data_IF_626840461983
#
_entry.id   IF_626840461983
#
_cell.length_a   1.000
_cell.length_b   1.000
_cell.length_c   1.000
_cell.angle_alpha   90.00
_cell.angle_beta   90.00
_cell.angle_gamma   90.00
#
_symmetry.space_group_name_H-M   'P 1'
#
loop_
_entity.id
_entity.type
_entity.pdbx_description
1 polymer ?
#
# COMPACT_ATOMS: atom_id res chain seq x y z
N UNK A 1 2.33 20.48 -19.53
CA UNK A 1 2.38 19.99 -17.98
C UNK A 1 4.21 19.05 -17.33
N UNK A 2 4.79 18.71 -18.85
CA UNK A 2 5.92 18.02 -18.47
C UNK A 2 6.88 19.38 -18.39
N UNK A 3 7.16 20.38 -18.84
CA UNK A 3 7.99 21.22 -18.56
C UNK A 3 8.21 22.17 -17.50
N UNK A 4 6.72 22.40 -16.70
CA UNK A 4 7.03 23.12 -15.59
C UNK A 4 7.35 22.40 -14.19
N UNK A 5 7.28 20.97 -14.29
CA UNK A 5 7.45 20.58 -13.21
C UNK A 5 9.01 20.83 -12.72
N UNK A 6 10.09 20.85 -13.24
CA UNK A 6 11.63 20.86 -13.45
C UNK A 6 11.30 22.32 -12.64
N UNK A 7 10.58 23.19 -12.79
CA UNK A 7 10.89 24.90 -11.89
C UNK A 7 10.22 25.34 -11.19
N UNK A 8 9.15 23.87 -10.56
CA UNK A 8 8.40 24.42 -9.29
C UNK A 8 8.85 23.32 -8.14
N UNK A 9 9.84 23.16 -8.36
CA UNK A 9 10.46 22.26 -6.98
C UNK A 9 11.42 23.96 -6.50
N UNK A 10 10.67 24.51 -5.62
CA UNK A 10 11.10 25.41 -4.69
C UNK A 10 12.20 24.93 -3.92
N UNK A 11 13.04 25.82 -3.70
CA UNK A 11 14.18 25.18 -2.92
C UNK A 11 14.05 25.28 -1.13
N UNK A 12 12.73 25.55 -0.48
CA UNK A 12 12.55 25.66 0.70
C UNK A 12 11.39 24.52 0.45
N UNK A 13 12.04 24.05 1.98
CA UNK A 13 11.03 22.84 2.70
C UNK A 13 10.04 23.43 3.21
N UNK A 14 8.59 22.56 3.43
CA UNK A 14 7.97 23.05 3.95
C UNK A 14 8.02 23.56 5.08
N UNK A 15 8.88 22.85 5.73
CA UNK A 15 8.74 22.81 7.74
C UNK A 15 9.45 23.95 7.84
N UNK A 16 9.99 24.47 6.72
CA UNK A 16 10.40 26.18 6.90
C UNK A 16 9.47 27.50 7.39
N UNK A 17 7.87 26.88 7.27
CA UNK A 17 7.04 27.60 7.19
C UNK A 17 5.88 26.78 8.68
N UNK A 18 6.57 25.84 9.44
CA UNK A 18 5.91 25.33 10.40
C UNK A 18 6.69 24.61 11.42
N UNK A 19 6.71 25.37 12.79
CA UNK A 19 7.73 25.07 14.06
C UNK A 19 7.51 23.34 14.32
N UNK A 20 8.18 22.92 13.97
CA UNK A 20 8.27 21.60 13.80
C UNK A 20 9.28 21.48 15.42
N UNK A 21 8.89 21.05 16.73
CA UNK A 21 9.89 21.01 17.69
C UNK A 21 10.31 19.76 17.19
N UNK A 22 11.93 18.84 17.17
CA UNK A 22 12.43 18.00 16.84
C UNK A 22 11.98 17.03 18.08
N UNK A 23 11.41 16.01 17.93
CA UNK A 23 11.43 14.94 19.01
C UNK A 23 12.64 14.30 18.56
N UNK A 24 13.63 14.08 19.73
CA UNK A 24 14.55 13.29 19.43
C UNK A 24 14.26 12.06 20.28
N UNK A 25 14.75 10.82 19.38
CA UNK A 25 14.20 9.73 19.55
C UNK A 25 15.30 9.20 20.54
N UNK A 26 15.51 8.72 21.60
CA UNK A 26 16.15 8.10 22.79
C UNK A 26 15.82 7.01 22.20
N UNK A 27 16.39 6.49 21.64
CA UNK A 27 16.07 4.22 21.82
C UNK A 27 16.77 3.88 22.94
N UNK A 28 16.10 3.11 24.18
CA UNK A 28 16.47 2.55 25.00
C UNK A 28 17.58 1.36 24.28
N UNK A 29 18.72 1.01 24.70
CA UNK A 29 19.76 0.20 23.63
C UNK A 29 19.82 -1.09 25.01
N UNK A 30 19.17 -2.09 24.91
CA UNK A 30 19.12 -3.63 25.28
C UNK A 30 19.80 -4.46 24.67
N UNK A 31 20.91 -4.50 24.87
CA UNK A 31 21.60 -6.04 24.34
C UNK A 31 21.42 -6.58 26.14
N UNK A 32 20.73 -8.29 25.96
CA UNK A 32 21.43 -9.24 26.24
C UNK A 32 21.27 -10.73 26.05
N UNK A 33 21.71 -11.20 25.22
CA UNK A 33 21.76 -12.53 25.62
C UNK A 33 20.62 -13.58 25.82
N UNK A 34 20.33 -14.25 25.13
CA UNK A 34 20.58 -15.67 25.55
C UNK A 34 20.52 -16.61 23.77
N UNK A 35 21.32 -17.66 23.64
CA UNK A 35 21.02 -18.59 22.48
C UNK A 35 21.03 -19.68 23.25
N UNK A 36 20.21 -21.08 22.72
CA UNK A 36 20.63 -22.12 22.25
C UNK A 36 19.99 -22.73 21.10
N UNK A 37 21.49 -23.95 20.47
CA UNK A 37 21.75 -24.43 19.24
C UNK A 37 20.61 -25.41 19.66
N UNK A 38 20.01 -25.80 18.11
CA UNK A 38 19.39 -26.46 17.37
C UNK A 38 20.49 -27.19 16.22
N UNK A 39 20.74 -28.79 16.38
CA UNK A 39 21.37 -29.07 15.21
C UNK A 39 21.09 -29.56 13.71
N UNK A 40 22.00 -28.91 13.08
CA UNK A 40 22.03 -29.02 11.46
C UNK A 40 21.18 -30.73 11.55
N UNK A 41 20.70 -31.18 10.24
CA UNK A 41 20.48 -32.37 9.71
C UNK A 41 20.54 -31.37 8.17
N UNK A 42 21.61 -31.99 7.78
CA UNK A 42 22.15 -31.76 6.24
C UNK A 42 21.41 -32.72 5.62
N UNK A 43 20.70 -32.25 4.54
CA UNK A 43 20.29 -32.80 3.29
C UNK A 43 21.27 -33.10 2.36
N UNK A 44 21.48 -33.45 1.47
CA UNK A 44 23.00 -33.41 -0.01
C UNK A 44 21.54 -32.40 -0.45
N UNK A 45 22.79 -30.76 -1.16
CA UNK A 45 22.61 -29.96 -2.31
C UNK A 45 22.83 -30.50 -3.36
N UNK A 46 21.79 -30.89 -4.37
CA UNK A 46 21.74 -30.63 -5.68
C UNK A 46 22.66 -29.01 -6.40
N UNK A 47 23.45 -29.11 -7.01
CA UNK A 47 23.84 -27.89 -7.58
C UNK A 47 22.43 -27.38 -8.26
N UNK A 48 21.94 -26.72 -8.04
CA UNK A 48 20.69 -25.87 -8.53
C UNK A 48 21.17 -24.08 -8.49
N UNK A 49 21.04 -22.97 -9.38
CA UNK A 49 21.47 -21.75 -9.19
C UNK A 49 21.15 -21.08 -7.82
N UNK A 50 21.80 -21.46 -6.54
CA UNK A 50 21.08 -21.06 -5.09
C UNK A 50 20.97 -19.01 -4.78
N UNK A 51 21.27 -18.52 -5.85
CA UNK A 51 21.48 -17.14 -5.61
C UNK A 51 19.92 -16.83 -6.35
N UNK A 52 19.26 -17.74 -7.21
CA UNK A 52 17.79 -16.95 -7.88
C UNK A 52 16.80 -17.51 -7.25
N UNK A 53 15.34 -16.84 -7.40
CA UNK A 53 14.37 -16.76 -6.91
C UNK A 53 13.72 -17.55 -8.09
N UNK A 54 13.59 -18.99 -7.82
CA UNK A 54 12.58 -19.92 -9.07
C UNK A 54 11.25 -20.28 -8.60
N UNK A 55 10.27 -19.86 -7.72
CA UNK A 55 9.20 -19.46 -7.22
C UNK A 55 8.12 -19.06 -8.61
N UNK A 56 6.45 -19.99 -8.44
CA UNK A 56 6.28 -19.14 -9.04
C UNK A 56 5.83 -17.94 -9.51
N UNK A 57 5.46 -17.31 -8.27
CA UNK A 57 5.73 -15.99 -7.40
C UNK A 57 6.65 -15.27 -8.40
N UNK A 58 8.19 -15.67 -8.11
CA UNK A 58 9.21 -15.29 -8.77
C UNK A 58 9.44 -14.73 -9.80
N UNK A 59 8.92 -15.80 -10.77
CA UNK A 59 9.05 -15.91 -12.26
C UNK A 59 8.18 -14.79 -12.65
N UNK A 60 6.56 -14.94 -12.10
CA UNK A 60 5.17 -13.28 -12.20
C UNK A 60 5.64 -12.72 -12.11
N UNK A 61 6.72 -12.26 -10.80
CA UNK A 61 6.97 -10.71 -10.33
C UNK A 61 7.74 -10.65 -11.06
N UNK A 62 9.11 -10.71 -11.86
CA UNK A 62 9.96 -10.62 -12.58
C UNK A 62 9.55 -10.22 -14.02
N UNK A 63 8.94 -11.21 -14.52
CA UNK A 63 8.12 -10.85 -16.05
C UNK A 63 7.39 -9.48 -15.86
N UNK A 64 6.18 -9.24 -14.85
CA UNK A 64 5.66 -8.15 -14.79
C UNK A 64 7.07 -6.75 -14.59
N UNK A 65 7.91 -6.70 -13.10
CA UNK A 65 9.01 -5.52 -13.67
C UNK A 65 9.44 -5.47 -15.01
N UNK A 66 9.98 -6.56 -15.36
CA UNK A 66 10.44 -6.29 -16.78
C UNK A 66 9.33 -5.85 -18.20
N UNK A 67 8.50 -6.04 -17.98
CA UNK A 67 7.46 -5.70 -18.81
C UNK A 67 7.42 -3.71 -18.73
N UNK A 68 7.28 -3.57 -17.26
CA UNK A 68 6.95 -2.12 -17.22
C UNK A 68 8.36 -1.47 -17.30
N UNK A 69 9.42 -1.64 -16.64
CA UNK A 69 10.44 -0.81 -16.66
C UNK A 69 10.95 -0.28 -18.30
N UNK A 70 11.14 0.87 -18.47
CA UNK A 70 11.71 1.53 -19.60
C UNK A 70 13.47 1.77 -19.49
N UNK A 71 14.17 0.76 -19.65
CA UNK A 71 15.55 1.06 -19.88
C UNK A 71 16.47 2.23 -20.61
N UNK A 72 15.81 3.06 -21.59
CA UNK A 72 16.19 4.14 -22.06
C UNK A 72 16.46 5.13 -21.12
N UNK A 73 15.31 5.53 -20.02
CA UNK A 73 15.49 6.41 -19.36
C UNK A 73 16.25 5.97 -18.36
N UNK A 74 17.55 6.65 -17.52
CA UNK A 74 18.22 6.88 -16.35
C UNK A 74 17.66 6.52 -14.87
N UNK A 75 17.86 5.99 -13.88
CA UNK A 75 17.04 5.79 -12.71
C UNK A 75 17.15 7.16 -11.83
N UNK A 76 18.35 7.75 -12.15
CA UNK A 76 19.07 9.42 -11.34
C UNK A 76 17.67 10.31 -12.10
N UNK A 77 17.62 9.93 -13.72
CA UNK A 77 16.54 11.26 -14.25
C UNK A 77 15.59 11.44 -14.14
N UNK A 78 14.78 9.89 -14.14
CA UNK A 78 13.12 9.97 -13.94
C UNK A 78 12.92 8.75 -12.83
N UNK A 79 12.99 8.40 -11.72
CA UNK A 79 12.46 6.72 -11.54
C UNK A 79 11.44 6.52 -11.47
N UNK A 80 10.11 7.02 -12.31
CA UNK A 80 9.32 6.79 -12.38
C UNK A 80 8.40 6.11 -13.83
N UNK A 81 9.24 7.30 -14.57
CA UNK A 81 9.41 6.86 -16.33
C UNK A 81 10.64 5.28 -16.21
N UNK A 82 11.37 5.62 -15.52
CA UNK A 82 12.13 4.57 -15.65
C UNK A 82 11.49 2.83 -15.29
N UNK A 83 10.39 2.99 -13.98
CA UNK A 83 9.52 1.93 -13.55
C UNK A 83 8.40 1.61 -13.94
N UNK A 84 7.53 2.60 -14.92
CA UNK A 84 6.68 2.84 -15.20
C UNK A 84 6.29 3.15 -16.82
N UNK A 85 7.98 3.63 -17.46
CA UNK A 85 7.10 3.92 -18.57
C UNK A 85 7.37 2.58 -20.22
N UNK A 86 7.08 1.47 -19.86
CA UNK A 86 6.90 0.73 -20.60
C UNK A 86 5.43 0.40 -20.42
N UNK A 87 5.06 -0.05 -19.10
CA UNK A 87 3.85 0.08 -18.06
C UNK A 87 2.67 1.77 -18.79
N UNK A 88 3.25 2.24 -19.02
CA UNK A 88 2.25 3.47 -19.24
C UNK A 88 1.64 3.10 -21.16
N UNK A 89 2.73 3.45 -21.93
CA UNK A 89 2.42 2.49 -23.02
C UNK A 89 2.02 1.30 -23.46
N UNK A 90 1.63 0.70 -22.73
CA UNK A 90 0.98 -0.45 -22.79
C UNK A 90 -0.31 -0.70 -22.17
N UNK A 91 -0.67 0.31 -21.44
CA UNK A 91 -1.90 0.36 -20.02
C UNK A 91 -2.64 0.93 -21.37
N UNK A 92 -4.35 0.91 -21.55
CA UNK A 92 -5.18 1.19 -21.90
C UNK A 92 -6.12 1.94 -20.90
N UNK A 93 -6.51 2.70 -20.88
CA UNK A 93 -7.82 3.39 -19.77
C UNK A 93 -9.20 2.80 -20.91
N UNK A 94 -10.03 1.66 -20.42
CA UNK A 94 -11.05 1.39 -20.93
C UNK A 94 -12.08 3.15 -20.59
N UNK A 95 -12.99 2.84 -21.29
CA UNK A 95 -14.30 3.50 -21.82
C UNK A 95 -14.88 4.01 -20.19
N UNK A 96 -14.89 2.70 -19.70
CA UNK A 96 -15.70 2.80 -18.39
C UNK A 96 -15.22 3.10 -17.11
N UNK A 97 -13.96 3.47 -17.41
CA UNK A 97 -12.92 4.04 -16.03
C UNK A 97 -12.12 4.95 -17.05
N UNK A 98 -11.81 5.91 -15.44
CA UNK A 98 -10.91 7.17 -15.71
C UNK A 98 -10.04 7.16 -15.32
N UNK A 99 -9.14 6.33 -14.99
CA UNK A 99 -8.07 6.07 -14.61
C UNK A 99 -7.89 4.44 -14.35
N UNK A 100 -6.27 3.80 -14.29
CA UNK A 100 -6.01 2.66 -14.40
C UNK A 100 -4.74 2.41 -13.53
N UNK A 101 -4.22 2.12 -12.46
CA UNK A 101 -3.71 1.81 -11.68
C UNK A 101 -3.34 0.30 -10.79
N UNK A 102 -1.88 0.33 -10.60
CA UNK A 102 -2.81 -1.12 -9.40
C UNK A 102 -3.47 -2.01 -8.15
N UNK A 103 -3.85 -0.33 -7.72
CA UNK A 103 -5.46 -1.22 -7.06
C UNK A 103 -5.99 -1.14 -7.61
N UNK A 104 -6.48 -0.21 -8.73
CA UNK A 104 -7.86 -0.40 -9.52
C UNK A 104 -7.54 -2.11 -9.98
N UNK A 105 -6.68 -2.20 -10.66
CA UNK A 105 -6.12 -3.58 -11.25
C UNK A 105 -6.86 -4.19 -10.71
N UNK A 106 -6.46 -4.33 -9.14
CA UNK A 106 -6.28 -5.58 -8.45
C UNK A 106 -8.05 -5.80 -7.87
N UNK A 107 -8.83 -4.26 -7.45
CA UNK A 107 -10.10 -4.65 -7.27
C UNK A 107 -10.76 -4.98 -8.17
N UNK A 108 -10.47 -5.09 -9.80
CA UNK A 108 -11.38 -5.13 -10.56
C UNK A 108 -11.10 -6.62 -10.55
N UNK A 109 -9.47 -8.00 -10.53
CA UNK A 109 -9.55 -9.12 -10.73
C UNK A 109 -10.28 -9.44 -8.96
N UNK A 110 -10.40 -8.81 -8.25
CA UNK A 110 -10.88 -9.46 -6.84
C UNK A 110 -12.35 -9.49 -7.05
N UNK A 111 -13.29 -8.58 -7.59
CA UNK A 111 -14.41 -8.00 -8.09
C UNK A 111 -14.29 -9.17 -8.63
N UNK A 112 -14.52 -9.32 -9.85
CA UNK A 112 -14.37 -10.50 -10.93
C UNK A 112 -14.19 -11.87 -10.57
N UNK A 113 -13.15 -12.63 -9.73
CA UNK A 113 -13.16 -13.57 -9.11
C UNK A 113 -14.39 -13.69 -8.38
N UNK A 114 -14.42 -13.18 -7.59
CA UNK A 114 -15.56 -12.84 -6.49
C UNK A 114 -16.86 -13.38 -7.39
N UNK A 115 -17.40 -12.21 -8.35
CA UNK A 115 -18.48 -12.35 -9.30
C UNK A 115 -18.23 -14.42 -9.80
N UNK A 116 -17.47 -14.55 -10.51
CA UNK A 116 -17.35 -15.82 -10.98
C UNK A 116 -17.44 -16.46 -10.09
N UNK A 117 -17.03 -16.98 -8.55
CA UNK A 117 -17.25 -17.72 -7.85
C UNK A 117 -18.70 -17.65 -7.25
N UNK A 118 -19.37 -16.66 -7.00
CA UNK A 118 -20.56 -16.39 -6.73
C UNK A 118 -22.27 -16.98 -7.81
N UNK A 119 -21.63 -16.84 -9.25
CA UNK A 119 -22.10 -17.11 -10.28
C UNK A 119 -22.38 -18.54 -10.80
N UNK A 120 -21.04 -19.26 -10.51
CA UNK A 120 -20.52 -20.75 -11.37
C UNK A 120 -21.09 -21.86 -10.43
N UNK A 121 -21.63 -21.60 -8.91
CA UNK A 121 -22.20 -22.05 -8.07
C UNK A 121 -23.59 -22.26 -7.99
N UNK A 122 -24.11 -23.70 -8.47
CA UNK A 122 -25.41 -24.25 -8.40
C UNK A 122 -26.48 -23.76 -7.57
N UNK A 123 -27.50 -22.45 -7.85
CA UNK A 123 -28.26 -22.56 -6.27
C UNK A 123 -28.95 -23.54 -6.06
N UNK A 124 -28.86 -24.34 -6.52
CA UNK A 124 -30.20 -25.88 -6.51
C UNK A 124 -28.91 -27.33 -5.98
N UNK A 125 -27.93 -26.72 -5.38
CA UNK A 125 -27.35 -27.90 -4.32
C UNK A 125 -27.38 -27.83 -3.25
N UNK A 126 -28.22 -29.21 -2.56
CA UNK A 126 -28.54 -29.40 -1.29
C UNK A 126 -27.49 -29.62 -0.03
N UNK A 127 -26.23 -29.32 -0.85
CA UNK A 127 -25.01 -29.08 -0.35
C UNK A 127 -24.39 -27.77 -0.41
N UNK A 128 -25.29 -26.32 -0.35
CA UNK A 128 -24.48 -25.31 0.05
C UNK A 128 -23.54 -25.37 1.01
N UNK A 129 -21.89 -25.40 0.51
CA UNK A 129 -21.12 -25.68 1.93
C UNK A 129 -20.77 -24.18 3.29
N UNK A 130 -21.11 -24.71 4.18
CA UNK A 130 -20.47 -23.17 4.92
C UNK A 130 -19.76 -22.54 4.30
N UNK A 131 -18.42 -22.74 3.65
CA UNK A 131 -17.59 -21.81 2.98
C UNK A 131 -18.27 -20.98 1.97
N UNK A 132 -19.27 -21.49 1.09
CA UNK A 132 -19.78 -20.97 0.08
C UNK A 132 -21.02 -19.94 0.60
N UNK A 133 -22.03 -20.35 1.58
CA UNK A 133 -22.86 -19.38 2.57
C UNK A 133 -21.65 -18.05 3.12
N UNK A 134 -20.73 -18.50 3.57
CA UNK A 134 -19.75 -17.66 4.02
C UNK A 134 -19.17 -16.49 3.14
N UNK A 135 -19.12 -17.04 1.70
CA UNK A 135 -18.25 -16.29 1.60
C UNK A 135 -19.26 -15.28 0.34
N UNK A 136 -20.35 -15.83 0.18
CA UNK A 136 -21.50 -14.66 -0.34
C UNK A 136 -22.15 -13.64 1.09
N UNK A 137 -22.16 -14.33 2.35
CA UNK A 137 -21.74 -13.27 3.61
C UNK A 137 -21.06 -12.44 3.72
N UNK A 138 -19.65 -12.67 3.46
CA UNK A 138 -18.50 -11.79 3.27
C UNK A 138 -18.95 -10.83 2.06
N UNK A 139 -18.82 -10.98 1.46
CA UNK A 139 -19.25 -10.13 0.22
C UNK A 139 -20.22 -8.86 0.55
N UNK A 140 -20.74 -9.34 1.28
CA UNK A 140 -22.31 -8.98 1.91
C UNK A 140 -22.23 -7.94 2.69
N UNK A 141 -20.92 -8.39 3.84
CA UNK A 141 -20.60 -8.19 4.98
C UNK A 141 -19.92 -7.13 5.39
N UNK A 142 -20.17 -5.70 6.27
CA UNK A 142 -19.47 -4.79 6.39
C UNK A 142 -18.57 -4.52 8.32
N UNK A 143 -18.87 -6.22 8.40
CA UNK A 143 -18.39 -6.38 9.91
C UNK A 143 -17.93 -8.21 9.93
N UNK A 144 -16.67 -7.81 10.50
CA UNK A 144 -15.93 -9.75 10.59
C UNK A 144 -15.74 -9.67 12.02
N UNK A 145 -17.00 -10.29 13.12
CA UNK A 145 -16.76 -11.12 14.13
C UNK A 145 -17.19 -11.87 13.79
N UNK A 146 -16.07 -13.13 12.85
CA UNK A 146 -15.44 -14.24 12.23
C UNK A 146 -16.42 -15.53 13.18
N UNK A 147 -16.54 -15.02 14.27
CA UNK A 147 -16.38 -16.17 15.12
C UNK A 147 -18.18 -15.91 15.88
N UNK A 148 -18.88 -15.38 15.35
CA UNK A 148 -20.52 -15.33 15.94
C UNK A 148 -21.01 -15.44 14.44
N UNK A 149 -21.34 -16.13 13.35
CA UNK A 149 -22.65 -16.51 12.43
C UNK A 149 -23.67 -16.08 13.09
N UNK A 150 -24.13 -16.46 14.06
CA UNK A 150 -25.92 -15.74 14.65
C UNK A 150 -25.83 -14.03 14.84
N UNK A 151 -24.49 -13.43 15.10
CA UNK A 151 -24.63 -11.88 15.23
C UNK A 151 -24.68 -11.14 13.79
N UNK A 152 -24.12 -12.19 12.91
CA UNK A 152 -24.39 -11.33 11.29
C UNK A 152 -25.51 -12.00 10.62
N UNK A 153 -26.13 -12.93 11.20
CA UNK A 153 -27.68 -13.32 10.55
C UNK A 153 -28.04 -12.59 11.18
N UNK A 154 -28.23 -11.73 12.64
CA UNK A 154 -28.86 -10.71 13.05
C UNK A 154 -28.77 -9.45 12.77
N UNK A 155 -27.44 -8.68 12.33
CA UNK A 155 -27.20 -7.58 11.65
C UNK A 155 -27.70 -7.79 10.63
N UNK A 156 -27.59 -8.64 9.33
CA UNK A 156 -28.68 -8.64 8.03
C UNK A 156 -29.88 -8.99 8.11
N UNK A 157 -30.44 -9.51 9.29
CA UNK A 157 -32.32 -9.81 8.99
C UNK A 157 -33.13 -8.73 8.96
N UNK A 158 -32.53 -7.52 9.02
CA UNK A 158 -33.46 -6.03 8.03
C UNK A 158 -33.42 -6.03 6.83
N UNK A 159 -32.05 -6.23 6.15
CA UNK A 159 -31.61 -6.24 4.89
C UNK A 159 -32.81 -7.18 4.34
N UNK A 160 -34.33 -6.78 3.47
CA UNK A 160 -35.12 -7.32 2.87
C UNK A 160 -35.03 -7.27 1.32
N UNK A 161 -34.01 -7.87 0.62
CA UNK A 161 -33.40 -7.59 -0.68
C UNK A 161 -34.99 -8.27 -1.79
N UNK A 162 -35.21 -7.13 -2.60
CA UNK A 162 -35.94 -7.53 -3.86
C UNK A 162 -35.53 -7.53 -5.51
N UNK A 163 -35.68 -7.73 -6.50
CA UNK A 163 -35.71 -7.44 -7.54
C UNK A 163 -35.43 -6.20 -7.87
N UNK A 164 -35.71 -4.92 -8.12
CA UNK A 164 -35.89 -3.55 -7.76
C UNK A 164 -34.41 -2.89 -7.11
N UNK A 165 -33.68 -2.65 -8.17
CA UNK A 165 -32.41 -2.16 -7.38
C UNK A 165 -32.26 -0.70 -6.87
N UNK A 166 -33.26 0.26 -7.19
CA UNK A 166 -33.66 1.49 -6.40
C UNK A 166 -34.28 1.21 -5.33
N UNK A 167 -34.92 0.42 -4.76
CA UNK A 167 -35.58 0.07 -3.64
C UNK A 167 -34.41 -0.49 -2.46
N UNK A 168 -33.74 -1.50 -3.07
CA UNK A 168 -32.88 -1.87 -2.55
C UNK A 168 -31.59 -0.91 -2.46
N UNK A 169 -31.27 -0.14 -2.52
CA UNK A 169 -29.89 0.95 -2.31
C UNK A 169 -31.34 2.01 -1.37
N UNK A 170 -32.23 2.16 -1.15
CA UNK A 170 -32.95 2.77 -0.57
C UNK A 170 -33.11 2.53 1.06
N UNK A 171 -33.39 0.59 0.85
CA UNK A 171 -33.33 0.21 2.38
C UNK A 171 -32.10 0.11 2.68
N UNK A 172 -31.17 0.16 2.36
CA UNK A 172 -29.70 0.50 2.91
C UNK A 172 -29.21 1.21 3.33
N UNK A 173 -29.59 2.49 2.48
CA UNK A 173 -29.16 3.88 3.04
C UNK A 173 -29.58 3.91 4.26
N UNK A 174 -30.94 3.57 4.39
CA UNK A 174 -32.03 3.78 5.41
C UNK A 174 -31.47 3.05 6.71
N UNK A 175 -31.27 1.88 6.33
CA UNK A 175 -30.20 0.79 7.65
C UNK A 175 -29.33 1.54 8.59
N UNK A 176 -28.11 2.17 7.29
CA UNK A 176 -26.91 2.40 7.47
C UNK A 176 -26.91 3.76 8.54
N UNK A 177 -28.00 4.31 8.21
CA UNK A 177 -28.51 5.72 8.66
C UNK A 177 -29.24 5.53 10.16
N UNK A 178 -30.00 4.57 10.37
CA UNK A 178 -30.37 3.90 11.30
C UNK A 178 -29.31 3.54 12.65
N UNK A 179 -28.75 2.25 11.87
CA UNK A 179 -27.39 2.31 12.88
C UNK A 179 -26.12 3.03 13.14
N UNK A 180 -26.27 4.29 12.05
CA UNK A 180 -24.89 5.28 12.91
C UNK A 180 -25.72 5.80 13.48
N UNK A 181 -26.82 6.02 14.20
CA UNK A 181 -27.65 6.88 14.54
C UNK A 181 -28.07 6.04 15.81
N UNK A 182 -28.08 4.56 16.13
CA UNK A 182 -28.14 3.97 17.43
C UNK A 182 -26.59 3.73 18.33
N UNK A 183 -25.76 4.24 17.42
CA UNK A 183 -24.19 4.39 18.57
C UNK A 183 -24.20 5.91 19.18
N UNK A 184 -24.67 6.59 18.51
CA UNK A 184 -24.66 8.14 19.17
C UNK A 184 -24.56 8.28 20.73
N UNK A 185 -25.13 7.46 21.27
CA UNK A 185 -25.02 7.58 22.85
C UNK A 185 -24.46 6.45 23.78
N UNK A 186 -23.67 5.85 22.82
CA UNK A 186 -22.39 4.83 23.17
C UNK A 186 -21.38 4.76 22.97
N UNK A 187 -21.02 4.51 24.30
CA UNK A 187 -19.40 4.46 23.87
C UNK A 187 -18.92 3.83 22.94
N UNK A 188 -17.78 4.41 22.27
CA UNK A 188 -17.12 4.38 21.36
C UNK A 188 -16.32 2.68 21.71
N UNK A 189 -16.84 1.78 20.49
CA UNK A 189 -16.10 0.60 20.47
C UNK A 189 -14.79 0.45 19.27
N UNK A 190 -13.73 0.67 20.24
CA UNK A 190 -12.27 0.22 19.74
C UNK A 190 -12.02 -1.14 19.20
N UNK A 191 -12.47 -2.13 19.15
CA UNK A 191 -12.77 -3.49 18.24
C UNK A 191 -13.23 -2.94 17.29
N UNK A 192 -14.58 -2.09 17.31
CA UNK A 192 -15.19 -2.10 15.31
C UNK A 192 -14.04 -1.80 14.53
N UNK A 193 -14.60 -3.08 14.00
CA UNK A 193 -13.41 -2.78 12.30
C UNK A 193 -14.34 -2.28 11.81
N UNK A 194 -13.44 -0.57 11.24
CA UNK A 194 -13.62 0.56 10.55
C UNK A 194 -14.71 0.00 9.17
N UNK A 195 -15.50 0.89 8.96
CA UNK A 195 -16.43 1.12 7.69
C UNK A 195 -16.07 0.46 6.23
N UNK A 196 -15.19 -0.80 6.38
CA UNK A 196 -14.61 -0.92 5.14
C UNK A 196 -14.41 -2.66 5.46
N UNK A 197 -14.81 -3.22 4.25
CA UNK A 197 -14.93 -4.71 3.84
C UNK A 197 -13.98 -5.30 4.26
N UNK A 198 -13.21 -6.27 4.38
CA UNK A 198 -11.96 -7.33 4.40
C UNK A 198 -11.45 -7.68 2.98
N UNK A 199 -12.38 -7.27 1.93
CA UNK A 199 -12.23 -7.27 0.48
C UNK A 199 -11.63 -5.89 -0.11
N UNK A 200 -11.81 -5.15 0.39
CA UNK A 200 -11.11 -3.68 0.11
C UNK A 200 -9.82 -3.67 -0.22
N UNK A 201 -9.11 -3.29 -1.59
CA UNK A 201 -7.49 -3.02 -1.56
C UNK A 201 -7.35 -1.88 -1.44
N UNK A 202 -6.94 -1.22 -0.40
CA UNK A 202 -6.46 -0.04 0.92
C UNK A 202 -6.17 -0.14 1.80
N UNK A 203 -5.03 0.60 2.71
CA UNK A 203 -4.89 0.61 3.71
C UNK A 203 -5.07 1.96 4.83
N UNK A 204 -5.51 1.70 5.79
CA UNK A 204 -5.93 3.30 6.35
C UNK A 204 -5.38 3.40 7.68
N UNK A 205 -5.09 4.81 8.36
CA UNK A 205 -4.93 5.10 9.78
C UNK A 205 -6.23 5.92 10.03
N UNK A 206 -6.37 5.57 11.25
CA UNK A 206 -7.67 6.29 11.83
C UNK A 206 -6.89 6.75 12.93
N UNK A 207 -7.15 7.94 12.96
CA UNK A 207 -6.54 9.28 13.54
C UNK A 207 -7.72 9.12 15.12
N UNK A 208 -8.64 8.80 15.29
CA UNK A 208 -9.65 8.71 16.14
C UNK A 208 -9.66 7.32 16.76
N UNK A 209 -8.94 6.27 16.77
CA UNK A 209 -8.63 4.97 16.75
C UNK A 209 -6.97 5.05 17.63
N UNK A 210 -6.24 5.69 16.79
CA UNK A 210 -4.80 6.00 16.92
C UNK A 210 -4.69 4.22 16.35
N UNK A 211 -5.20 3.84 15.27
CA UNK A 211 -5.30 2.13 14.55
C UNK A 211 -4.46 2.49 13.08
N UNK A 212 -3.94 1.46 12.74
CA UNK A 212 -3.75 0.74 11.37
C UNK A 212 -4.89 -0.21 11.22
N UNK A 213 -5.11 -0.18 9.78
CA UNK A 213 -6.13 -1.42 9.53
C UNK A 213 -5.37 -1.81 8.15
N UNK A 214 -4.98 -2.99 8.12
CA UNK A 214 -4.99 -3.95 6.52
C UNK A 214 -5.69 -4.78 6.45
N UNK A 215 -6.81 -4.58 5.19
CA UNK A 215 -7.98 -5.49 4.78
C UNK A 215 -7.12 -6.62 4.02
N UNK A 216 -8.15 -7.98 4.27
CA UNK A 216 -6.97 -9.00 3.75
C UNK A 216 -6.84 -8.87 2.41
N UNK A 217 -8.01 -8.51 1.83
CA UNK A 217 -7.51 -7.82 0.22
C UNK A 217 -6.64 -7.17 -0.62
N UNK A 218 -5.94 -6.37 0.86
CA UNK A 218 -4.89 -5.59 0.80
C UNK A 218 -3.62 -6.24 0.36
N UNK A 219 -3.49 -7.74 1.44
CA UNK A 219 -2.49 -8.50 1.44
C UNK A 219 -2.51 -9.49 1.09
N UNK A 220 -1.95 -9.32 -0.52
CA UNK A 220 -1.38 -9.89 -1.98
C UNK A 220 -0.78 -9.44 -2.77
N UNK A 221 0.13 -10.13 -4.10
CA UNK A 221 0.46 -9.16 -4.83
C UNK A 221 0.27 -7.71 -5.88
N UNK A 222 0.79 -7.30 -6.16
CA UNK A 222 2.44 -7.11 -5.49
C UNK A 222 2.78 -6.78 -4.30
N UNK A 223 1.76 -5.70 -3.76
CA UNK A 223 2.03 -5.78 -2.07
C UNK A 223 2.98 -6.34 -1.46
N UNK A 224 2.38 -7.53 -1.11
CA UNK A 224 2.78 -9.10 -0.70
C UNK A 224 2.85 -9.95 -1.15
N UNK A 225 3.90 -10.87 -0.58
CA UNK A 225 3.71 -12.90 -1.01
C UNK A 225 4.61 -13.31 -0.28
N UNK A 226 4.03 -14.09 0.26
CA UNK A 226 4.90 -15.33 1.56
C UNK A 226 6.01 -15.56 0.78
N UNK A 227 6.57 -16.13 -0.80
CA UNK A 227 7.71 -16.28 -1.97
C UNK A 227 8.14 -15.35 -1.71
N UNK A 228 7.73 -14.00 -2.05
CA UNK A 228 8.50 -12.86 -2.11
C UNK A 228 9.95 -12.80 -1.91
N UNK A 229 11.13 -12.32 -2.33
CA UNK A 229 12.18 -11.71 -2.18
C UNK A 229 11.84 -10.64 -0.85
N UNK A 230 12.57 -10.58 0.10
CA UNK A 230 12.36 -9.36 0.99
C UNK A 230 11.78 -7.85 0.45
N UNK A 231 12.80 -7.77 -0.01
CA UNK A 231 13.00 -6.12 -1.05
C UNK A 231 11.57 -6.28 -1.82
N UNK A 232 11.20 -6.96 -2.39
CA UNK A 232 9.90 -6.75 -2.83
C UNK A 232 9.27 -6.28 -1.77
N UNK A 233 8.84 -7.46 -0.71
CA UNK A 233 7.90 -7.36 0.39
C UNK A 233 8.12 -5.74 1.29
N UNK A 234 9.43 -5.40 1.61
CA UNK A 234 9.48 -4.38 2.26
C UNK A 234 9.22 -3.16 0.97
N UNK A 235 9.77 -2.81 -0.18
CA UNK A 235 9.39 -2.12 -1.35
C UNK A 235 7.95 -2.39 -1.42
N UNK A 236 7.38 -3.21 -1.15
CA UNK A 236 5.35 -3.12 -1.17
C UNK A 236 5.05 -2.61 -0.05
N UNK A 237 4.41 -3.78 0.46
CA UNK A 237 3.29 -3.73 1.66
C UNK A 237 4.56 -3.03 2.70
N UNK A 238 5.41 -2.54 2.91
CA UNK A 238 6.50 -2.01 4.06
C UNK A 238 6.34 -0.82 3.84
N UNK A 239 6.75 0.00 2.33
CA UNK A 239 6.39 0.79 2.52
C UNK A 239 4.75 1.60 2.83
N UNK A 240 3.69 0.88 2.39
CA UNK A 240 2.64 1.16 2.92
C UNK A 240 2.28 0.99 4.33
N UNK A 241 2.58 0.06 5.12
CA UNK A 241 2.90 -0.09 6.79
C UNK A 241 4.08 1.67 6.87
N UNK A 242 4.53 1.73 6.26
CA UNK A 242 4.92 3.15 7.08
C UNK A 242 4.45 4.32 6.63
N UNK A 243 3.85 4.34 5.14
CA UNK A 243 2.77 5.50 5.39
C UNK A 243 2.04 5.74 6.32
N UNK A 244 1.07 4.60 6.38
CA UNK A 244 0.14 4.67 7.96
C UNK A 244 0.30 5.03 9.30
N UNK A 245 1.77 4.08 9.59
CA UNK A 245 2.51 4.95 10.39
C UNK A 245 2.98 6.73 11.02
N UNK A 246 3.23 6.92 9.62
CA UNK A 246 3.38 8.00 9.26
C UNK A 246 1.63 9.15 9.45
N UNK A 247 0.78 8.66 9.27
CA UNK A 247 0.02 9.38 9.53
C UNK A 247 -0.65 9.86 10.97
N UNK A 248 -0.12 9.02 11.85
CA UNK A 248 -0.13 9.38 13.14
C UNK A 248 0.54 10.39 13.45
N UNK A 249 1.26 10.93 12.92
CA UNK A 249 2.61 11.78 12.88
C UNK A 249 2.37 13.58 11.69
N UNK A 250 1.99 12.94 10.62
CA UNK A 250 1.63 13.51 9.83
C UNK A 250 1.30 15.29 10.15
N UNK A 251 0.56 15.95 9.25
CA UNK A 251 0.22 18.03 9.34
C UNK A 251 -1.55 17.41 10.15
N UNK A 252 -1.66 16.25 10.34
CA UNK A 252 -3.66 16.10 10.55
C UNK A 252 -2.93 14.80 11.92
N UNK A 253 -2.58 14.07 11.77
CA UNK A 253 -2.46 13.07 12.91
C UNK A 253 -1.33 13.59 13.71
N UNK A 254 -0.77 14.79 13.56
CA UNK A 254 -0.24 14.84 14.73
C UNK A 254 -0.82 16.21 15.82
N UNK A 255 -1.78 16.23 15.49
CA UNK A 255 -2.77 17.02 16.06
C UNK A 255 -3.62 16.02 17.36
N UNK A 256 -3.29 15.25 17.03
CA UNK A 256 -3.96 14.04 17.83
C UNK A 256 -2.88 13.35 18.65
N UNK A 257 -3.36 13.50 20.27
CA UNK A 257 -2.76 12.67 21.17
C UNK A 257 -3.02 11.43 20.81
N UNK A 258 -2.26 10.44 21.92
CA UNK A 258 -1.71 9.19 21.88
C UNK A 258 -3.30 8.28 22.07
N UNK A 259 -4.35 9.15 22.86
CA UNK A 259 -5.87 8.98 22.74
C UNK A 259 -6.84 9.23 21.87
N UNK A 260 -6.16 10.08 21.03
CA UNK A 260 -7.16 10.32 19.77
C UNK A 260 -8.02 11.82 19.98
N UNK A 261 -7.38 12.61 20.94
CA UNK A 261 -7.97 14.09 20.60
C UNK A 261 -7.18 14.93 19.96
N UNK A 262 -8.35 16.04 19.50
CA UNK A 262 -8.03 16.77 17.81
C UNK A 262 -7.53 18.00 19.00
N UNK A 263 -6.39 18.25 17.62
CA UNK A 263 -6.02 20.14 17.54
C UNK A 263 -5.68 19.91 16.29
N UNK A 264 -5.20 21.19 15.97
CA UNK A 264 -5.80 22.25 14.08
C UNK A 264 -4.88 21.85 13.34
N UNK A 265 -4.97 21.26 12.63
CA UNK A 265 -4.22 21.40 10.76
C UNK A 265 -4.79 21.17 9.22
N UNK A 266 -3.52 21.40 8.55
CA UNK A 266 -4.27 21.67 7.11
C UNK A 266 -4.26 20.59 6.16
N UNK A 267 -4.39 20.44 4.82
CA UNK A 267 -5.03 20.08 3.74
C UNK A 267 -4.18 18.71 3.22
N UNK A 268 -3.12 18.83 2.58
CA UNK A 268 -2.30 17.83 1.78
C UNK A 268 -0.58 17.71 2.25
N UNK A 269 -0.70 18.14 3.14
CA UNK A 269 0.81 17.75 4.00
C UNK A 269 0.94 16.71 4.67
N UNK A 270 -0.24 16.01 4.78
CA UNK A 270 -0.18 14.98 5.51
C UNK A 270 0.06 13.86 5.19
N UNK A 271 -0.31 13.59 3.95
CA UNK A 271 -0.06 12.70 2.68
C UNK A 271 1.78 12.42 2.34
N UNK A 272 1.92 13.68 1.88
CA UNK A 272 3.28 13.80 1.86
C UNK A 272 4.51 13.78 2.29
N UNK A 273 4.08 14.02 4.36
CA UNK A 273 4.61 13.46 5.12
C UNK A 273 5.21 12.20 5.32
N UNK A 274 3.46 11.26 5.43
CA UNK A 274 3.56 10.31 5.18
C UNK A 274 4.06 9.19 3.98
N UNK A 275 4.44 9.75 2.72
CA UNK A 275 4.64 8.98 1.81
C UNK A 275 6.37 9.39 2.32
N UNK A 276 6.79 10.29 2.67
CA UNK A 276 8.22 10.38 3.08
C UNK A 276 8.82 9.44 4.02
N UNK A 277 8.08 9.55 5.06
CA UNK A 277 8.39 8.82 6.27
C UNK A 277 8.66 7.56 5.88
N UNK A 278 7.30 7.24 5.70
CA UNK A 278 7.04 5.29 4.95
C UNK A 278 8.40 5.00 4.26
N UNK A 279 8.85 5.25 2.89
CA UNK A 279 9.25 4.99 2.37
C UNK A 279 11.03 5.12 3.21
N UNK A 280 11.24 5.91 3.68
CA UNK A 280 12.51 5.50 4.81
C UNK A 280 12.08 4.85 5.75
N UNK A 281 11.16 4.45 6.46
CA UNK A 281 10.87 3.67 7.42
C UNK A 281 11.01 2.25 7.05
N UNK A 282 10.44 1.96 5.95
CA UNK A 282 9.95 0.71 5.33
C UNK A 282 12.12 0.42 5.09
N UNK A 283 12.77 1.15 4.07
CA UNK A 283 13.43 1.03 3.57
C UNK A 283 15.33 0.47 4.48
N UNK A 284 14.73 1.49 5.16
CA UNK A 284 15.53 1.38 7.19
C UNK A 284 15.37 -0.08 7.56
N UNK A 285 14.25 -0.48 7.65
CA UNK A 285 13.92 -1.46 8.16
C UNK A 285 14.27 -3.03 7.48
N UNK A 286 13.95 -2.68 5.89
CA UNK A 286 14.85 -3.53 5.04
C UNK A 286 15.98 -3.97 5.03
N UNK A 287 16.85 -2.80 5.28
CA UNK A 287 18.86 -2.74 5.74
C UNK A 287 18.57 -3.39 6.88
N UNK A 288 18.20 -3.24 7.98
CA UNK A 288 18.35 -3.65 8.96
C UNK A 288 18.02 -5.52 8.91
N UNK A 289 16.61 -5.39 8.67
CA UNK A 289 16.90 -7.13 8.01
C UNK A 289 17.67 -7.78 7.10
N UNK A 290 18.50 -7.30 6.06
CA UNK A 290 19.18 -7.99 5.53
C UNK A 290 21.10 -7.77 6.00
N UNK A 291 21.16 -6.98 6.77
CA UNK A 291 22.12 -7.16 7.77
C UNK A 291 22.05 -8.24 8.69
N UNK A 292 21.52 -8.79 9.03
CA UNK A 292 20.65 -9.87 10.21
C UNK A 292 20.88 -11.09 9.03
N UNK A 293 20.87 -10.94 7.83
CA UNK A 293 19.80 -12.37 7.29
C UNK A 293 20.52 -12.01 5.37
N UNK A 294 21.57 -11.90 5.83
CA UNK A 294 22.81 -12.19 4.36
C UNK A 294 22.65 -13.45 3.74
N UNK A 295 22.28 -13.30 2.45
CA UNK A 295 22.39 -13.80 1.61
C UNK A 295 20.72 -14.82 1.67
N UNK A 296 19.78 -14.37 2.55
CA UNK A 296 18.58 -15.35 2.26
C UNK A 296 18.01 -13.86 1.12
N UNK A 297 17.96 -13.35 0.41
CA UNK A 297 17.09 -12.79 -0.51
C UNK A 297 17.88 -12.96 -1.69
N UNK A 298 17.30 -13.97 -2.23
CA UNK A 298 17.90 -14.28 -3.83
C UNK A 298 17.02 -13.55 -5.13
N UNK A 299 18.21 -13.17 -6.05
CA UNK A 299 17.95 -12.50 -7.17
C UNK A 299 16.87 -13.08 -7.80
N UNK A 300 15.85 -11.81 -8.38
CA UNK A 300 15.04 -11.97 -9.42
C UNK A 300 15.22 -12.81 -11.00
N UNK A 301 15.05 -13.56 -11.78
CA UNK A 301 15.29 -14.12 -12.87
C UNK A 301 15.04 -12.82 -14.20
N UNK A 302 16.24 -12.68 -15.25
CA UNK A 302 16.40 -11.56 -15.58
C UNK A 302 16.60 -9.77 -15.26
N UNK A 303 16.55 -10.14 -13.61
CA UNK A 303 16.94 -8.62 -13.19
C UNK A 303 18.10 -9.22 -12.24
N UNK A 304 18.64 -9.77 -12.29
CA UNK A 304 19.90 -9.97 -11.38
C UNK A 304 20.97 -9.04 -11.74
N UNK A 305 21.14 -8.00 -12.72
CA UNK A 305 21.81 -7.34 -12.73
C UNK A 305 21.49 -5.66 -11.82
N UNK A 306 20.10 -6.08 -10.88
CA UNK A 306 19.99 -5.50 -9.46
C UNK A 306 20.54 -5.73 -8.41
N UNK A 307 20.80 -4.53 -7.94
CA UNK A 307 20.66 -5.27 -6.47
C UNK A 307 19.67 -5.08 -6.10
N UNK A 308 20.05 -5.69 -4.48
CA UNK A 308 18.56 -6.19 -3.22
C UNK A 308 17.76 -4.44 -3.15
N UNK A 309 18.80 -3.69 -2.50
CA UNK A 309 18.14 -2.29 -2.89
C UNK A 309 17.57 -1.77 -3.71
N UNK A 310 18.34 -1.86 -4.95
CA UNK A 310 17.55 -1.06 -6.19
C UNK A 310 16.21 -2.10 -6.39
N UNK A 311 15.91 -3.53 -6.30
CA UNK A 311 14.79 -3.83 -6.51
C UNK A 311 14.31 -3.58 -5.27
N UNK A 312 13.97 -2.70 -3.95
CA UNK A 312 13.34 -2.57 -3.75
C UNK A 312 12.90 -0.75 -4.12
N UNK A 313 13.68 0.01 -4.94
CA UNK A 313 13.06 1.28 -4.81
C UNK A 313 11.97 0.61 -6.56
N UNK A 314 12.93 -0.05 -7.17
CA UNK A 314 11.90 -0.36 -8.54
C UNK A 314 10.52 -1.26 -8.14
N UNK A 315 10.29 -2.05 -7.34
CA UNK A 315 9.46 -2.41 -6.61
C UNK A 315 8.30 -1.11 -6.13
N UNK A 316 8.74 -0.25 -5.10
CA UNK A 316 8.57 1.28 -5.06
C UNK A 316 7.89 1.67 -6.15
N UNK A 317 8.58 2.25 -7.00
CA UNK A 317 7.97 2.84 -8.53
C UNK A 317 7.02 2.18 -9.10
N UNK A 318 7.68 0.71 -9.49
CA UNK A 318 6.54 0.16 -9.70
C UNK A 318 4.75 -0.07 -9.35
N UNK A 319 5.16 -0.16 -8.42
CA UNK A 319 3.52 -0.16 -7.62
C UNK A 319 2.55 1.41 -7.51
N UNK A 320 3.50 2.26 -7.70
CA UNK A 320 2.90 3.71 -7.59
C UNK A 320 2.56 3.53 -9.41
N UNK A 321 2.29 3.04 -10.52
CA UNK A 321 2.35 3.09 -11.93
C UNK A 321 0.51 3.56 -11.82
N UNK A 322 0.51 4.94 -12.70
CA UNK A 322 -1.07 5.35 -12.99
C UNK A 322 -1.22 5.67 -14.17
N UNK A 323 -2.15 5.42 -14.91
CA UNK A 323 -2.41 5.90 -15.68
C UNK A 323 -3.63 7.27 -16.11
N UNK A 324 -4.35 8.01 -16.32
CA UNK A 324 -5.26 8.58 -16.13
C UNK A 324 -5.98 9.93 -16.85
N UNK A 325 -6.91 9.83 -17.40
CA UNK A 325 -7.57 10.57 -18.36
C UNK A 325 -7.43 12.28 -17.76
N UNK A 326 -7.22 13.30 -18.45
CA UNK A 326 -6.59 14.54 -18.31
C UNK A 326 -8.14 15.65 -17.41
N UNK A 327 -9.15 15.06 -17.67
CA UNK A 327 -10.00 15.60 -16.90
C UNK A 327 -10.39 14.98 -15.54
N UNK A 328 -9.52 13.80 -15.15
CA UNK A 328 -9.50 12.73 -14.13
C UNK A 328 -8.32 13.66 -12.95
N UNK A 329 -7.34 14.00 -13.98
CA UNK A 329 -6.05 14.14 -13.71
C UNK A 329 -6.53 15.59 -12.84
N UNK A 330 -7.47 16.44 -13.46
CA UNK A 330 -7.55 17.87 -13.06
C UNK A 330 -7.99 17.85 -12.02
N UNK A 331 -9.55 17.25 -11.89
CA UNK A 331 -10.09 16.39 -10.52
C UNK A 331 -9.43 16.24 -9.13
N UNK A 332 -7.98 15.01 -9.35
CA UNK A 332 -7.16 14.37 -8.21
C UNK A 332 -7.19 16.01 -8.05
N UNK A 333 -5.62 16.61 -8.68
CA UNK A 333 -4.80 17.91 -8.42
C UNK A 333 -5.91 19.24 -7.58
N UNK A 334 -6.98 19.25 -7.82
CA UNK A 334 -8.17 20.15 -6.73
C UNK A 334 -8.82 19.64 -5.81
N UNK A 335 -9.26 17.83 -5.86
CA UNK A 335 -10.19 17.39 -4.83
C UNK A 335 -9.51 16.21 -3.77
N UNK A 336 -8.34 15.33 -4.59
CA UNK A 336 -7.48 14.59 -4.04
C UNK A 336 -6.68 15.02 -2.81
N UNK A 337 -6.87 14.71 -1.33
CA UNK A 337 -5.86 14.41 -0.76
C UNK A 337 -4.24 13.83 -0.78
N UNK A 338 -4.28 12.78 -1.74
CA UNK A 338 -3.07 12.35 -2.33
C UNK A 338 -2.78 13.05 -3.30
N UNK A 339 -0.89 12.59 -3.62
CA UNK A 339 -0.73 13.08 -5.17
C UNK A 339 -0.80 11.79 -5.91
N UNK A 340 -0.86 12.09 -7.47
CA UNK A 340 -0.79 11.27 -8.47
C UNK A 340 0.44 10.38 -8.31
N UNK A 341 0.15 9.34 -8.42
CA UNK A 341 1.32 8.52 -8.29
C UNK A 341 2.87 8.65 -8.53
N UNK A 342 3.23 9.29 -10.06
CA UNK A 342 4.45 10.10 -10.42
C UNK A 342 4.94 10.67 -9.76
N UNK A 343 4.15 11.68 -9.09
CA UNK A 343 4.45 12.99 -7.54
C UNK A 343 4.86 12.27 -6.48
N UNK A 344 4.30 10.85 -5.97
CA UNK A 344 4.46 10.05 -5.04
C UNK A 344 6.25 9.40 -5.37
N UNK A 345 6.40 8.59 -6.41
CA UNK A 345 7.27 8.29 -6.48
C UNK A 345 8.72 9.22 -6.48
N UNK A 346 8.63 10.08 -7.36
CA UNK A 346 9.59 11.66 -7.66
C UNK A 346 9.70 12.29 -6.56
N UNK A 347 8.56 12.85 -5.59
CA UNK A 347 8.60 13.17 -4.57
C UNK A 347 9.20 13.00 -3.28
N UNK A 348 9.11 11.91 -3.22
CA UNK A 348 9.72 10.69 -2.07
C UNK A 348 11.01 10.65 -2.24
N UNK A 349 11.03 10.23 -3.15
CA UNK A 349 12.62 9.20 -3.79
C UNK A 349 13.79 10.84 -4.14
N UNK A 350 13.07 12.04 -4.20
CA UNK A 350 13.95 13.15 -4.73
C UNK A 350 14.44 13.70 -3.13
N UNK A 351 13.87 13.38 -1.95
CA UNK A 351 14.31 14.10 -0.50
C UNK A 351 15.10 12.94 -0.04
N UNK A 352 15.09 11.46 -0.42
CA UNK A 352 16.04 10.48 0.23
C UNK A 352 17.83 10.02 -0.19
N UNK A 353 18.29 10.12 0.95
CA UNK A 353 19.98 10.17 0.41
C UNK A 353 20.32 8.97 0.07
N UNK A 354 19.76 7.94 0.43
CA UNK A 354 19.61 6.64 0.86
C UNK A 354 19.47 6.12 -0.92
N UNK A 355 18.18 6.96 -1.90
CA UNK A 355 18.18 6.76 -3.22
C UNK A 355 19.49 6.69 -4.01
N UNK A 356 19.86 8.14 -3.73
CA UNK A 356 21.31 8.64 -4.48
C UNK A 356 22.18 7.77 -4.41
N UNK A 357 22.17 7.46 -3.08
CA UNK A 357 23.50 6.50 -2.67
C UNK A 357 23.16 4.97 -3.61
N UNK A 358 21.78 4.42 -3.58
CA UNK A 358 22.05 3.61 -3.90
C UNK A 358 21.80 3.18 -5.76
N UNK A 359 21.24 4.52 -6.23
CA UNK A 359 21.39 4.59 -8.12
C UNK A 359 22.67 5.10 -8.06
N UNK A 360 23.41 5.67 -7.41
CA UNK A 360 25.09 6.58 -7.56
C UNK A 360 24.81 8.11 -7.87
N UNK A 361 23.31 8.54 -7.97
CA UNK A 361 22.83 9.63 -8.51
C UNK A 361 23.69 11.37 -7.64
N UNK A 362 23.86 11.91 -8.28
CA UNK A 362 24.51 13.12 -8.21
C UNK A 362 23.45 14.26 -7.45
N UNK A 363 23.77 15.02 -6.34
CA UNK A 363 22.69 16.35 -5.91
C UNK A 363 22.22 17.16 -6.97
N UNK A 364 21.36 17.26 -7.18
CA UNK A 364 20.42 18.14 -7.83
C UNK A 364 20.66 17.31 -9.87
N UNK A 365 21.57 16.27 -9.47
CA UNK A 365 20.42 15.11 -10.73
C UNK A 365 19.03 14.66 -11.49
N UNK A 366 18.26 15.31 -11.60
CA UNK A 366 17.53 14.38 -12.23
C UNK A 366 16.61 14.65 -11.45
N UNK A 367 16.26 13.51 -10.77
CA UNK A 367 14.97 13.24 -9.72
C UNK A 367 15.69 13.59 -8.26
N UNK A 368 17.19 13.66 -7.91
CA UNK A 368 17.74 14.04 -7.03
C UNK A 368 17.85 15.58 -6.44
N UNK A 369 17.19 16.14 -5.53
CA UNK A 369 17.45 17.43 -5.05
C UNK A 369 18.93 17.51 -4.72
N UNK A 370 19.41 18.52 -4.52
CA UNK A 370 20.42 19.78 -3.63
C UNK A 370 19.71 19.91 -1.97
N UNK A 371 18.83 20.31 -1.86
CA UNK A 371 18.58 20.35 -0.61
C UNK A 371 17.30 19.59 -0.89
N UNK A 372 17.45 18.27 0.26
CA UNK A 372 16.66 17.59 0.62
C UNK A 372 15.60 17.92 1.74
N UNK A 373 14.22 17.47 1.42
CA UNK A 373 13.29 17.96 3.02
C UNK A 373 13.06 16.84 3.63
N UNK A 374 13.09 16.75 5.01
CA UNK A 374 13.32 15.76 6.47
C UNK A 374 12.29 15.98 7.26
N UNK A 375 11.31 15.14 7.47
CA UNK A 375 10.44 15.38 8.93
C UNK A 375 11.00 14.31 9.79
N UNK A 376 10.72 13.35 9.18
CA UNK A 376 10.90 11.94 10.00
C UNK A 376 12.13 11.00 9.19
#
# INVERSE_FOLDING_TARGET
MQSDYQNQLSNTCWYDKTSVTSVAWTFPSYISSIVPLQKNVIHPQKKNNDHLCLTSYCIKAANYLLESINETVEQCENLYEFTCGRWLKNTNIPNDVRHQDTFQIMQDQLSSTLINLLTTLPSNSTIESKAITNARRLYTSYYLDSDNMTKLENDYAEYNFNSLFLRNTLIIDRLIVKNNLQILRKPVDRKAWTDWAPTTINAFYFTLYNDITFPAGFLQPPFFHKDAPKYLNYGGVGVVIGHEIIHGFDDLGRHFDKEGNKINGERTQGENIAENGGLKVAFFAYQKWAHTHKNVDKKLPGLSKYSAEQMFFLNYGRMCCSKMTDKYATNIVLGDVHLPGQFRVLGSTSNFVEFDRTFGCKPGQGNSRVNKCNVW
#
